data_IF_857134997649
#
_entry.id   IF_857134997649
#
_cell.length_a   1.000
_cell.length_b   1.000
_cell.length_c   1.000
_cell.angle_alpha   90.00
_cell.angle_beta   90.00
_cell.angle_gamma   90.00
#
_symmetry.space_group_name_H-M   'P 1'
#
loop_
_entity.id
_entity.type
_entity.pdbx_description
1 polymer ?
#
# COMPACT_ATOMS: atom_id res chain seq x y z
N UNK A 1 -1.66 8.13 5.22
CA UNK A 1 -0.52 8.15 5.71
C UNK A 1 -0.06 8.29 7.26
N UNK A 2 -1.04 9.47 7.71
CA UNK A 2 -1.38 9.57 9.36
C UNK A 2 -1.60 8.02 9.77
N UNK A 3 -2.69 7.41 9.74
CA UNK A 3 -3.29 5.69 10.27
C UNK A 3 -2.55 4.96 9.80
N UNK A 4 -1.13 5.02 9.13
CA UNK A 4 -0.25 3.99 8.69
C UNK A 4 1.12 4.24 9.78
N UNK A 5 1.43 5.31 10.37
CA UNK A 5 2.28 5.59 10.95
C UNK A 5 2.17 5.26 12.37
N UNK A 6 1.28 5.00 12.74
CA UNK A 6 0.72 5.02 13.94
C UNK A 6 0.49 3.27 13.86
N UNK A 7 0.68 2.39 13.14
CA UNK A 7 0.85 0.90 13.04
C UNK A 7 2.45 0.96 13.43
N UNK A 8 3.49 1.45 12.83
CA UNK A 8 4.68 1.02 13.18
C UNK A 8 5.26 1.74 14.63
N UNK A 9 4.34 2.44 15.21
CA UNK A 9 4.49 2.53 16.88
C UNK A 9 4.31 1.64 17.83
N UNK A 10 3.86 0.52 16.86
CA UNK A 10 3.34 -0.17 17.85
C UNK A 10 4.31 -1.66 17.57
N UNK A 11 4.99 -1.85 16.40
CA UNK A 11 5.92 -3.13 16.42
C UNK A 11 7.09 -2.74 17.32
N UNK A 12 6.81 -3.80 18.23
CA UNK A 12 7.85 -4.51 19.08
C UNK A 12 9.06 -5.18 18.75
N UNK A 13 9.27 -5.46 17.65
CA UNK A 13 10.61 -6.53 17.19
C UNK A 13 11.13 -6.35 15.67
N UNK A 14 11.98 -6.22 14.96
CA UNK A 14 12.29 -6.53 14.00
C UNK A 14 11.31 -7.73 12.91
N UNK A 15 10.78 -8.40 13.58
CA UNK A 15 9.45 -9.44 12.62
C UNK A 15 8.54 -8.64 12.75
N UNK A 16 8.18 -8.19 13.61
CA UNK A 16 6.95 -7.67 13.47
C UNK A 16 6.46 -6.48 12.72
N UNK A 17 7.69 -5.96 12.43
CA UNK A 17 8.12 -4.52 11.42
C UNK A 17 7.93 -4.97 9.96
N UNK A 18 8.95 -6.15 9.80
CA UNK A 18 8.76 -6.96 8.73
C UNK A 18 7.59 -7.47 8.57
N UNK A 19 6.59 -8.39 9.43
CA UNK A 19 5.18 -8.40 9.44
C UNK A 19 4.40 -7.44 8.64
N UNK A 20 4.33 -6.18 8.97
CA UNK A 20 3.09 -5.07 9.15
C UNK A 20 4.19 -4.15 7.77
N UNK A 21 5.10 -4.40 7.59
CA UNK A 21 5.54 -3.89 6.18
C UNK A 21 5.05 -5.01 5.18
N UNK A 22 5.04 -6.12 5.10
CA UNK A 22 4.61 -7.06 4.03
C UNK A 22 3.15 -7.13 3.87
N UNK A 23 2.32 -6.74 4.80
CA UNK A 23 1.00 -6.88 4.73
C UNK A 23 0.82 -5.47 3.84
N UNK A 24 1.55 -4.37 4.36
CA UNK A 24 1.26 -3.30 3.60
C UNK A 24 1.32 -3.15 2.47
N UNK A 25 2.76 -3.90 1.90
CA UNK A 25 2.88 -3.77 0.60
C UNK A 25 1.67 -4.60 -0.40
N UNK A 26 1.47 -5.98 -0.03
CA UNK A 26 0.39 -6.89 -0.06
C UNK A 26 -1.36 -5.88 -0.50
N UNK A 27 -1.68 -5.55 0.63
CA UNK A 27 -3.08 -4.18 0.74
C UNK A 27 -2.75 -3.38 -0.26
N UNK A 28 -1.76 -2.58 -0.64
CA UNK A 28 -1.16 -1.62 -1.56
C UNK A 28 -1.44 -1.95 -2.88
N UNK A 29 -0.55 -3.00 -3.17
CA UNK A 29 -0.49 -3.65 -4.80
C UNK A 29 -2.05 -4.31 -4.80
N UNK A 30 -2.27 -5.16 -4.10
CA UNK A 30 -4.20 -5.97 -4.45
C UNK A 30 -4.59 -5.45 -4.31
N UNK A 31 -5.17 -4.60 -3.44
CA UNK A 31 -6.33 -3.71 -3.04
C UNK A 31 -6.51 -2.13 -3.57
N UNK A 32 -5.58 -1.08 -2.84
CA UNK A 32 -5.95 0.22 -3.38
C UNK A 32 -5.22 0.52 -3.73
N UNK A 33 -4.26 0.20 -5.15
CA UNK A 33 -3.95 0.67 -6.36
C UNK A 33 -4.85 0.50 -7.13
N UNK A 34 -5.60 -0.88 -7.02
CA UNK A 34 -6.02 -1.42 -8.30
C UNK A 34 -7.70 -0.42 -8.61
N UNK A 35 -7.63 -0.71 -7.44
CA UNK A 35 -9.26 0.66 -7.21
C UNK A 35 -9.23 1.82 -7.56
N UNK A 36 -7.72 2.44 -6.62
CA UNK A 36 -7.53 4.07 -7.35
C UNK A 36 -7.37 4.12 -8.97
N UNK A 37 -6.76 3.08 -9.56
CA UNK A 37 -6.27 3.11 -10.99
C UNK A 37 -7.89 2.22 -11.94
N UNK A 38 -8.86 2.23 -11.07
CA UNK A 38 -10.26 1.79 -11.89
C UNK A 38 -9.59 0.72 -12.16
N UNK A 39 -8.77 -0.68 -11.91
CA UNK A 39 -8.17 -1.42 -12.32
C UNK A 39 -7.34 -1.41 -13.85
N UNK A 40 -7.22 -0.42 -14.13
CA UNK A 40 -5.97 0.15 -14.91
C UNK A 40 -4.71 -0.12 -14.56
N UNK A 41 -3.98 -0.69 -15.13
CA UNK A 41 -2.36 -0.71 -14.78
C UNK A 41 -1.79 1.28 -14.90
N UNK A 42 -1.13 1.19 -13.91
CA UNK A 42 -0.14 2.55 -13.73
C UNK A 42 0.01 3.23 -15.23
N UNK A 43 0.16 2.91 -16.31
CA UNK A 43 0.85 3.47 -17.68
C UNK A 43 -0.50 4.01 -18.22
N UNK A 44 -1.33 2.72 -18.47
CA UNK A 44 -2.32 2.82 -18.81
C UNK A 44 -3.37 4.19 -18.20
N UNK A 45 -3.69 4.52 -16.92
CA UNK A 45 -4.03 5.46 -15.71
C UNK A 45 -3.51 6.73 -16.26
N UNK A 46 -2.34 6.57 -16.47
CA UNK A 46 -1.31 8.29 -16.68
C UNK A 46 -2.04 8.78 -18.30
N UNK A 47 -1.95 7.92 -19.35
CA UNK A 47 -2.51 7.99 -20.46
C UNK A 47 -3.90 8.62 -20.14
N UNK A 48 -4.77 8.37 -19.74
CA UNK A 48 -6.30 8.57 -19.41
C UNK A 48 -6.71 9.90 -18.81
N UNK A 49 -5.40 10.29 -18.12
CA UNK A 49 -5.57 11.53 -17.17
C UNK A 49 -4.71 12.56 -17.95
N UNK A 50 -4.25 12.38 -18.79
CA UNK A 50 -3.14 13.40 -19.46
C UNK A 50 -3.95 14.34 -20.38
#
# INVERSE_FOLDING_TARGET
>A
MKAEIGLLTKCYSAKDLVDVINSWMLYYNNTRIPVKLNGHSPGEYRQMTA
#
